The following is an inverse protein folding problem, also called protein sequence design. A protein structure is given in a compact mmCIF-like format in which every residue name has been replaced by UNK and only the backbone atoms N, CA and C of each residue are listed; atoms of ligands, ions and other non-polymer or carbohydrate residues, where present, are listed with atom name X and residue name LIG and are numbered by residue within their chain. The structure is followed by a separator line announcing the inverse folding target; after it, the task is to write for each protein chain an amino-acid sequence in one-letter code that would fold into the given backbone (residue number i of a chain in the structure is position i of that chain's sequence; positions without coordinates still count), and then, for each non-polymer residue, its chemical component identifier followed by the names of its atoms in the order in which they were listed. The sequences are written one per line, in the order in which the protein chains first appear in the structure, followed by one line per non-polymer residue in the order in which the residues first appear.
data_IF_257568458499
#
_entry.id   IF_257568458499
#
_cell.length_a   1.000
_cell.length_b   1.000
_cell.length_c   1.000
_cell.angle_alpha   90.00
_cell.angle_beta   90.00
_cell.angle_gamma   90.00
#
_symmetry.space_group_name_H-M   'P 1'
#
loop_
_entity.id
_entity.type
_entity.pdbx_description
1 polymer ?
#
# COMPACT_ATOMS: atom_id res chain seq x y z
N UNK A 1 8.68 93.37 -41.38
CA UNK A 1 9.80 92.07 -40.81
C UNK A 1 8.59 91.28 -39.81
N UNK A 2 7.89 90.21 -39.85
CA UNK A 2 7.07 89.38 -39.31
C UNK A 2 7.66 88.15 -39.20
N UNK A 3 7.47 87.68 -37.21
CA UNK A 3 8.15 86.56 -36.59
C UNK A 3 6.75 86.04 -35.77
N UNK A 4 6.55 85.35 -37.26
CA UNK A 4 5.60 84.06 -36.61
C UNK A 4 6.18 83.28 -35.56
N UNK A 5 5.27 82.94 -34.46
CA UNK A 5 5.77 82.46 -33.35
C UNK A 5 5.10 81.05 -33.31
N UNK A 6 5.28 80.01 -33.25
CA UNK A 6 4.27 78.52 -33.35
C UNK A 6 4.23 78.16 -31.81
N UNK A 7 3.04 78.28 -31.53
CA UNK A 7 3.31 77.54 -30.05
C UNK A 7 2.39 76.53 -30.46
N UNK A 8 3.53 74.68 -29.91
CA UNK A 8 3.21 73.74 -29.90
C UNK A 8 2.57 72.98 -28.83
N UNK A 9 1.76 72.57 -28.35
CA UNK A 9 0.52 72.67 -27.66
C UNK A 9 1.03 70.81 -27.24
N UNK A 10 1.54 70.63 -26.56
CA UNK A 10 2.33 69.39 -25.63
C UNK A 10 0.57 68.68 -24.97
N UNK A 11 0.04 68.13 -25.12
CA UNK A 11 -1.12 66.92 -24.81
C UNK A 11 -0.15 66.06 -24.28
N UNK A 12 0.00 65.89 -22.71
CA UNK A 12 0.13 65.24 -21.85
C UNK A 12 -1.05 63.96 -22.12
N UNK A 13 -1.06 63.35 -22.42
CA UNK A 13 -1.92 61.78 -21.87
C UNK A 13 -1.72 61.11 -20.96
N UNK A 14 -2.44 61.40 -19.89
CA UNK A 14 -2.82 60.76 -18.54
C UNK A 14 -3.04 59.06 -19.06
N UNK A 15 -1.80 58.18 -19.32
CA UNK A 15 -2.70 56.74 -19.54
C UNK A 15 -3.04 55.97 -18.30
N UNK A 16 -3.80 55.93 -17.78
CA UNK A 16 -4.32 55.21 -16.53
C UNK A 16 -4.01 53.72 -16.60
N UNK A 17 -2.59 53.02 -16.06
CA UNK A 17 -2.45 51.56 -15.72
C UNK A 17 -3.85 52.00 -14.65
N UNK A 18 -4.44 50.85 -15.61
CA UNK A 18 -5.78 49.77 -14.61
C UNK A 18 -4.56 48.60 -14.25
N UNK A 19 -4.21 48.53 -13.10
CA UNK A 19 -3.58 47.49 -12.61
C UNK A 19 -4.82 46.22 -12.35
N UNK A 20 -4.60 45.41 -13.21
CA UNK A 20 -5.43 44.66 -13.07
C UNK A 20 -4.97 43.51 -12.27
N UNK A 21 -5.00 43.16 -11.29
CA UNK A 21 -4.86 42.40 -10.13
C UNK A 21 -5.11 40.96 -10.51
N UNK A 22 -4.24 39.87 -11.13
CA UNK A 22 -4.39 38.85 -11.81
C UNK A 22 -4.11 38.26 -10.39
N UNK A 23 -5.55 37.84 -9.92
CA UNK A 23 -6.20 36.76 -9.16
C UNK A 23 -5.24 35.45 -9.68
N UNK A 24 -4.48 34.95 -9.40
CA UNK A 24 -3.85 33.38 -9.34
C UNK A 24 -4.86 32.77 -9.57
N UNK A 25 -5.22 31.91 -10.53
CA UNK A 25 -6.03 31.01 -10.40
C UNK A 25 -5.54 30.14 -8.86
N UNK A 26 -7.08 30.54 -8.32
CA UNK A 26 -7.31 29.57 -6.86
C UNK A 26 -7.93 28.31 -7.89
N UNK A 27 -6.95 27.57 -8.29
CA UNK A 27 -6.98 25.56 -8.04
C UNK A 27 -7.93 25.58 -7.21
N UNK A 28 -9.08 25.64 -7.53
CA UNK A 28 -10.18 24.64 -6.54
C UNK A 28 -10.38 23.63 -7.36
N UNK A 29 -9.21 22.70 -6.97
CA UNK A 29 -9.18 21.00 -7.01
C UNK A 29 -10.79 20.34 -6.64
N UNK A 30 -11.33 20.09 -7.34
CA UNK A 30 -12.21 18.95 -7.20
C UNK A 30 -11.72 18.28 -5.72
N UNK A 31 -11.92 18.29 -4.73
CA UNK A 31 -10.77 17.91 -3.43
C UNK A 31 -10.87 16.58 -3.75
N UNK A 32 -9.88 15.97 -4.45
CA UNK A 32 -8.62 14.75 -4.49
C UNK A 32 -8.87 14.12 -2.93
N UNK A 33 -9.84 13.09 -2.40
CA UNK A 33 -9.57 12.50 -1.37
C UNK A 33 -8.29 11.95 -0.86
N UNK A 34 -6.82 12.14 0.05
CA UNK A 34 -6.11 11.06 -0.12
C UNK A 34 -6.16 10.45 1.21
N UNK A 35 -6.34 8.99 0.83
CA UNK A 35 -6.53 8.46 1.47
C UNK A 35 -5.19 7.85 2.67
N UNK A 36 -5.50 7.60 3.63
CA UNK A 36 -4.20 8.04 4.64
C UNK A 36 -4.66 6.56 5.30
N UNK A 37 -3.69 5.67 5.29
CA UNK A 37 -3.68 4.21 6.10
C UNK A 37 -3.04 4.50 7.72
N UNK A 38 -3.39 4.13 8.73
CA UNK A 38 -2.93 4.42 10.05
C UNK A 38 -3.10 3.48 10.88
N UNK A 39 -2.01 2.73 11.31
CA UNK A 39 -1.83 1.58 11.94
C UNK A 39 -1.26 2.18 13.70
N UNK A 40 -2.41 2.48 14.39
CA UNK A 40 -2.65 2.69 15.96
C UNK A 40 -1.47 1.33 16.99
N UNK A 41 -0.77 1.83 17.42
CA UNK A 41 0.00 0.79 18.79
C UNK A 41 0.23 1.82 20.08
N UNK A 42 -0.07 1.06 21.43
CA UNK A 42 -0.15 1.27 22.45
C UNK A 42 1.59 1.35 22.82
N UNK A 43 2.19 1.90 23.68
CA UNK A 43 3.18 2.12 24.43
C UNK A 43 4.19 0.43 24.01
N UNK A 44 3.55 -0.96 24.04
CA UNK A 44 3.72 -2.28 24.05
C UNK A 44 3.90 -2.85 22.75
N UNK A 45 3.80 -1.63 21.62
CA UNK A 45 3.76 -2.01 20.10
C UNK A 45 2.54 -2.65 20.02
N UNK A 46 1.50 -2.60 20.88
CA UNK A 46 0.66 -3.64 20.59
C UNK A 46 -0.48 -2.88 19.71
N UNK A 47 -1.09 -3.54 19.14
CA UNK A 47 -2.55 -2.78 18.03
C UNK A 47 -3.41 -2.12 19.13
N UNK A 48 -4.07 -1.35 18.90
CA UNK A 48 -5.59 -1.15 19.15
C UNK A 48 -6.20 -0.90 18.17
N UNK A 49 -7.25 -1.43 18.83
CA UNK A 49 -8.41 -1.23 17.91
C UNK A 49 -9.77 -0.78 19.22
N UNK A 50 -10.37 -1.02 17.82
CA UNK A 50 -11.74 -0.22 18.68
C UNK A 50 -12.18 1.79 18.45
N UNK A 51 -10.82 2.00 18.25
CA UNK A 51 -10.97 3.75 17.87
C UNK A 51 -11.87 4.12 16.82
N UNK A 52 -12.56 5.08 17.31
CA UNK A 52 -13.73 5.77 16.40
C UNK A 52 -13.01 7.15 15.70
N UNK A 53 -13.81 7.59 14.89
CA UNK A 53 -13.32 9.10 14.16
C UNK A 53 -13.04 10.15 14.84
N UNK A 54 -13.55 10.27 16.09
CA UNK A 54 -13.24 10.98 17.73
C UNK A 54 -11.72 11.03 17.80
N UNK A 55 -11.29 9.88 17.93
CA UNK A 55 -9.93 9.72 18.62
C UNK A 55 -9.03 10.18 17.37
N UNK A 56 -9.43 10.83 16.39
CA UNK A 56 -7.98 11.30 15.27
C UNK A 56 -8.49 12.73 15.01
N UNK A 57 -7.22 13.56 14.58
CA UNK A 57 -7.16 14.30 14.09
C UNK A 57 -6.00 14.68 13.56
N UNK A 58 -5.93 14.87 11.83
CA UNK A 58 -5.43 15.00 10.72
C UNK A 58 -5.23 16.56 11.02
N UNK A 59 -3.25 16.93 10.90
CA UNK A 59 -2.93 17.92 10.28
C UNK A 59 -2.18 18.35 9.02
N UNK A 60 -2.09 18.73 8.38
CA UNK A 60 -1.24 19.10 7.31
C UNK A 60 -0.60 20.77 7.55
N UNK A 61 0.93 20.32 7.40
CA UNK A 61 1.47 21.70 7.84
C UNK A 61 1.25 22.83 9.16
N UNK A 62 0.65 21.78 9.79
CA UNK A 62 0.02 22.33 11.34
C UNK A 62 -0.94 22.99 11.29
N UNK A 63 -1.83 22.62 9.80
CA UNK A 63 -3.41 22.95 9.92
C UNK A 63 -4.29 21.75 10.27
N UNK A 64 -4.99 21.63 10.58
CA UNK A 64 -6.10 20.75 11.03
C UNK A 64 -6.56 20.53 9.88
N UNK A 65 -6.82 19.76 9.24
CA UNK A 65 -7.70 18.98 7.81
C UNK A 65 -8.78 18.14 8.56
N UNK A 66 -10.24 18.74 7.83
CA UNK A 66 -11.81 17.31 7.79
C UNK A 66 -11.06 15.58 7.88
N UNK A 67 -11.54 14.84 8.58
CA UNK A 67 -12.05 14.02 8.18
C UNK A 67 -13.00 13.99 7.16
N UNK A 68 -13.19 13.77 5.81
CA UNK A 68 -13.89 13.64 5.05
C UNK A 68 -14.58 11.91 5.18
N UNK A 69 -14.01 11.24 5.21
CA UNK A 69 -13.71 9.62 5.24
C UNK A 69 -13.13 9.15 6.13
N UNK A 70 -14.20 8.51 7.37
CA UNK A 70 -13.25 7.26 8.12
C UNK A 70 -13.91 5.98 8.07
N UNK A 71 -12.93 5.09 7.74
CA UNK A 71 -13.24 3.66 7.74
C UNK A 71 -12.38 2.91 8.47
N UNK A 72 -12.57 1.93 9.60
CA UNK A 72 -12.26 1.38 10.36
C UNK A 72 -12.62 -0.38 10.54
N UNK A 73 -13.14 -0.74 9.29
CA UNK A 73 -13.58 -1.78 8.98
C UNK A 73 -12.47 -2.67 8.18
N UNK A 74 -12.71 -3.86 9.14
CA UNK A 74 -11.67 -5.24 8.89
C UNK A 74 -11.86 -5.75 7.20
N UNK A 75 -11.05 -5.00 6.34
CA UNK A 75 -10.68 -5.07 4.90
C UNK A 75 -10.43 -6.41 4.38
N UNK A 76 -11.32 -7.66 3.63
CA UNK A 76 -11.29 -8.39 3.31
C UNK A 76 -9.62 -8.59 2.84
N UNK A 77 -8.30 -9.48 3.07
CA UNK A 77 -7.56 -9.62 2.36
C UNK A 77 -7.20 -10.48 1.49
N UNK A 78 -6.70 -10.75 0.28
CA UNK A 78 -5.86 -11.76 -0.66
C UNK A 78 -4.39 -11.59 -0.22
N UNK A 79 -3.89 -12.78 0.47
CA UNK A 79 -2.60 -12.98 1.24
C UNK A 79 -1.74 -14.45 0.11
N UNK A 80 -0.88 -14.32 -0.37
CA UNK A 80 0.11 -15.49 -1.26
C UNK A 80 1.28 -15.46 0.46
N UNK A 81 1.43 -16.14 0.30
CA UNK A 81 1.98 -17.11 1.53
C UNK A 81 3.39 -17.88 0.88
N UNK A 82 4.88 -17.58 0.78
CA UNK A 82 5.50 -17.87 -0.15
C UNK A 82 6.48 -18.42 1.12
N UNK A 83 6.95 -19.63 0.73
CA UNK A 83 7.57 -20.69 1.41
C UNK A 83 9.53 -20.96 1.15
N UNK A 84 9.75 -20.47 1.83
CA UNK A 84 11.13 -20.67 1.32
C UNK A 84 11.47 -22.49 1.48
N UNK A 85 11.96 -23.27 0.53
CA UNK A 85 11.80 -24.61 0.75
C UNK A 85 13.29 -24.91 0.07
N UNK A 86 14.32 -24.19 0.48
CA UNK A 86 15.69 -24.69 0.09
C UNK A 86 16.43 -25.48 0.58
N UNK A 87 17.12 -25.56 1.10
CA UNK A 87 18.16 -27.22 1.80
C UNK A 87 18.41 -25.96 3.05
N UNK A 88 18.63 -25.19 3.55
CA UNK A 88 18.69 -24.84 4.68
C UNK A 88 17.85 -24.61 5.72
N UNK A 89 16.63 -24.43 5.36
CA UNK A 89 15.31 -24.59 5.41
C UNK A 89 14.63 -25.91 5.98
N UNK A 90 15.69 -27.07 5.43
CA UNK A 90 14.93 -28.47 5.91
C UNK A 90 14.61 -28.69 7.22
N UNK A 91 15.78 -28.35 8.49
CA UNK A 91 15.71 -28.52 10.06
C UNK A 91 14.30 -27.65 10.27
N UNK A 92 13.80 -25.99 9.38
CA UNK A 92 12.61 -25.27 9.87
C UNK A 92 11.29 -26.02 9.85
N UNK A 93 11.18 -26.64 8.90
CA UNK A 93 10.27 -27.36 7.99
C UNK A 93 9.07 -27.78 9.32
N UNK A 94 8.73 -28.14 10.23
CA UNK A 94 8.04 -28.37 11.41
C UNK A 94 7.63 -26.98 11.99
N UNK A 95 8.56 -26.27 11.79
CA UNK A 95 8.20 -24.82 12.90
C UNK A 95 7.74 -23.48 11.50
N UNK A 96 7.80 -23.74 10.30
CA UNK A 96 7.36 -23.43 9.08
C UNK A 96 5.73 -23.75 9.01
N UNK A 97 6.08 -24.92 8.72
CA UNK A 97 4.34 -26.10 9.08
C UNK A 97 3.60 -25.13 10.03
N UNK A 98 3.70 -25.18 11.51
CA UNK A 98 3.41 -24.79 12.94
C UNK A 98 2.77 -23.23 12.22
N UNK A 99 4.03 -22.36 12.03
CA UNK A 99 3.82 -21.28 12.13
C UNK A 99 2.35 -20.88 10.66
N UNK A 100 1.90 -21.58 9.59
CA UNK A 100 1.57 -21.47 8.56
C UNK A 100 -0.03 -21.97 8.97
N UNK A 101 -0.20 -23.29 9.86
CA UNK A 101 -1.07 -23.69 10.32
C UNK A 101 -1.80 -22.62 11.26
N UNK A 102 -1.25 -22.14 11.89
CA UNK A 102 -1.41 -20.92 13.29
C UNK A 102 -2.23 -19.90 12.18
N UNK A 103 -1.52 -19.47 11.12
CA UNK A 103 -1.81 -18.31 10.27
C UNK A 103 -3.18 -18.30 9.49
N UNK A 104 -3.43 -19.31 9.25
CA UNK A 104 -4.34 -19.92 8.32
C UNK A 104 -6.10 -20.34 9.45
N UNK A 105 -5.69 -20.75 10.33
CA UNK A 105 -6.91 -20.62 11.59
C UNK A 105 -7.25 -19.27 12.11
N UNK A 106 -6.25 -18.44 11.57
CA UNK A 106 -6.83 -16.60 12.04
C UNK A 106 -6.59 -16.23 10.85
N UNK A 107 -7.32 -16.39 9.71
CA UNK A 107 -8.12 -15.71 8.71
C UNK A 107 -9.72 -15.23 8.95
N UNK A 108 -9.69 -14.65 8.77
CA UNK A 108 -11.12 -13.75 8.81
C UNK A 108 -12.22 -14.22 7.38
N UNK A 109 -13.07 -14.62 7.37
CA UNK A 109 -14.59 -14.98 6.79
C UNK A 109 -14.37 -14.47 5.63
N UNK A 110 -13.68 -13.02 5.19
CA UNK A 110 -13.53 -12.46 4.33
C UNK A 110 -12.38 -13.07 3.59
N UNK A 111 -11.15 -13.31 4.26
CA UNK A 111 -9.76 -13.48 4.03
C UNK A 111 -9.34 -14.65 3.49
N UNK A 112 -8.86 -14.53 2.03
CA UNK A 112 -8.28 -15.94 1.35
C UNK A 112 -6.64 -15.64 1.24
N UNK A 113 -6.19 -17.13 1.40
CA UNK A 113 -4.88 -17.49 0.87
C UNK A 113 -4.88 -18.19 -0.15
N UNK A 114 -3.35 -18.00 -0.56
CA UNK A 114 -2.53 -19.15 -1.46
C UNK A 114 -1.49 -19.33 -0.42
N UNK A 115 -0.90 -20.72 -1.44
CA UNK A 115 0.21 -21.25 -0.81
C UNK A 115 1.53 -21.33 -2.06
N UNK A 116 2.25 -20.56 -1.69
CA UNK A 116 3.37 -20.79 -2.66
C UNK A 116 4.70 -21.24 -2.07
N UNK A 117 5.53 -21.93 -2.73
CA UNK A 117 7.06 -22.37 -2.62
C UNK A 117 7.97 -21.64 -3.43
N UNK A 118 9.32 -21.33 -3.20
CA UNK A 118 10.46 -21.36 -3.83
C UNK A 118 11.70 -22.36 -3.37
N UNK A 119 12.20 -23.04 -4.45
CA UNK A 119 13.36 -24.08 -4.15
C UNK A 119 13.57 -24.16 -5.41
N UNK A 120 13.92 -25.78 -5.82
CA UNK A 120 13.89 -26.37 -7.17
C UNK A 120 13.02 -25.60 -8.12
N UNK A 121 12.15 -25.96 -7.68
CA UNK A 121 10.78 -25.20 -8.53
C UNK A 121 10.12 -24.42 -7.21
N UNK A 122 9.22 -23.60 -8.38
CA UNK A 122 8.50 -22.38 -7.65
C UNK A 122 7.26 -22.68 -8.27
N UNK A 123 6.00 -22.97 -7.05
CA UNK A 123 4.69 -22.98 -7.43
C UNK A 123 3.65 -22.23 -6.56
N UNK A 124 2.84 -21.84 -7.23
CA UNK A 124 1.63 -21.29 -6.47
C UNK A 124 0.35 -21.94 -6.34
N UNK A 125 -0.30 -21.92 -4.97
CA UNK A 125 -1.57 -22.88 -5.18
C UNK A 125 -2.57 -22.00 -6.31
N UNK A 126 -3.45 -22.62 -7.20
CA UNK A 126 -4.11 -22.17 -8.12
C UNK A 126 -5.32 -20.87 -7.81
N UNK A 127 -5.85 -21.18 -6.65
CA UNK A 127 -6.90 -20.69 -5.84
C UNK A 127 -6.42 -19.89 -4.91
N UNK A 128 -7.40 -18.76 -4.58
CA UNK A 128 -7.26 -18.17 -3.10
C UNK A 128 -8.65 -18.72 -2.22
N UNK A 129 -8.16 -19.55 -1.20
CA UNK A 129 -9.23 -20.54 -0.40
C UNK A 129 -9.40 -19.41 1.03
N UNK A 130 -9.77 -20.35 1.75
CA UNK A 130 -9.70 -20.03 3.44
C UNK A 130 -10.36 -21.15 3.90
N UNK A 131 -10.68 -22.41 3.25
CA UNK A 131 -10.20 -23.89 3.53
C UNK A 131 -8.84 -24.18 4.32
N UNK A 132 -9.09 -24.12 5.70
CA UNK A 132 -7.85 -24.61 6.38
C UNK A 132 -7.48 -26.38 6.01
N UNK A 133 -8.08 -26.77 5.14
CA UNK A 133 -7.59 -27.98 5.21
C UNK A 133 -7.29 -27.98 4.12
N UNK A 134 -7.47 -27.27 2.76
CA UNK A 134 -6.75 -27.50 1.63
C UNK A 134 -5.96 -26.37 1.57
N UNK A 135 -5.22 -25.30 2.36
CA UNK A 135 -4.37 -24.70 2.57
C UNK A 135 -3.16 -25.56 3.52
N UNK A 136 -3.38 -26.33 4.62
CA UNK A 136 -2.92 -27.18 5.23
C UNK A 136 -1.77 -28.85 3.89
N UNK A 137 -2.67 -28.95 2.96
CA UNK A 137 -2.58 -29.45 1.63
C UNK A 137 -1.75 -29.30 0.71
N UNK A 138 -1.39 -27.70 1.01
CA UNK A 138 -0.74 -27.03 0.02
C UNK A 138 1.06 -27.28 1.08
N UNK A 139 0.92 -27.17 2.22
CA UNK A 139 2.38 -27.04 3.03
C UNK A 139 3.16 -27.93 2.52
N UNK A 140 4.62 -27.98 2.39
CA UNK A 140 5.79 -28.91 2.03
C UNK A 140 5.62 -29.76 2.93
N UNK A 141 5.90 -31.07 2.76
CA UNK A 141 6.17 -32.86 3.27
C UNK A 141 7.85 -33.03 3.65
N UNK A 142 8.16 -32.25 2.96
CA UNK A 142 9.88 -32.28 2.67
C UNK A 142 10.43 -31.35 1.72
N UNK A 143 11.81 -31.44 1.98
CA UNK A 143 12.86 -30.09 1.46
C UNK A 143 13.73 -31.13 1.15
N UNK A 144 14.11 -30.72 -0.43
CA UNK A 144 15.01 -31.32 -0.91
C UNK A 144 16.28 -30.48 -0.13
N UNK A 145 17.65 -31.47 0.26
CA UNK A 145 18.63 -30.70 0.88
C UNK A 145 19.64 -30.05 0.06
N UNK A 146 19.77 -29.77 -1.21
CA UNK A 146 20.37 -29.49 -2.06
C UNK A 146 19.27 -28.07 -2.64
N UNK A 147 17.88 -27.80 -2.66
CA UNK A 147 17.45 -26.83 -3.52
C UNK A 147 17.56 -25.48 -2.62
N UNK A 148 18.02 -24.68 -4.53
CA UNK A 148 18.18 -23.31 -4.29
C UNK A 148 17.49 -22.27 -3.56
N UNK A 149 17.87 -21.10 -3.16
CA UNK A 149 16.63 -20.00 -2.92
C UNK A 149 16.88 -18.77 -3.49
N UNK A 150 15.95 -19.29 -4.98
CA UNK A 150 15.11 -18.43 -5.82
C UNK A 150 14.63 -16.91 -5.44
N UNK A 151 14.71 -16.94 -4.44
CA UNK A 151 14.29 -15.55 -3.96
C UNK A 151 13.22 -14.71 -4.60
N UNK A 152 14.11 -13.78 -5.63
CA UNK A 152 13.28 -12.86 -6.65
C UNK A 152 12.59 -13.24 -7.29
N UNK A 153 13.29 -14.46 -7.84
CA UNK A 153 12.26 -14.91 -8.71
C UNK A 153 10.53 -15.86 -7.90
N UNK A 154 11.11 -16.04 -6.61
CA UNK A 154 9.69 -16.31 -6.49
C UNK A 154 9.05 -15.14 -5.47
N UNK A 155 9.43 -14.11 -5.49
CA UNK A 155 8.72 -12.49 -5.18
C UNK A 155 7.69 -12.28 -6.50
N UNK A 156 8.54 -12.37 -7.26
CA UNK A 156 7.91 -11.68 -8.89
C UNK A 156 6.85 -12.98 -9.09
N UNK A 157 7.23 -14.08 -9.23
CA UNK A 157 5.93 -15.18 -9.47
C UNK A 157 4.66 -14.58 -8.22
N UNK A 158 4.94 -14.40 -6.88
CA UNK A 158 4.16 -14.11 -6.04
C UNK A 158 3.04 -13.06 -6.10
N UNK A 159 3.97 -11.69 -6.72
CA UNK A 159 3.22 -10.48 -7.05
C UNK A 159 2.46 -10.87 -8.25
N UNK A 160 3.18 -11.56 -9.11
CA UNK A 160 2.46 -11.69 -10.37
C UNK A 160 0.66 -12.39 -10.06
N UNK A 161 0.76 -13.14 -8.72
CA UNK A 161 -0.35 -14.26 -8.63
C UNK A 161 -1.51 -13.15 -8.24
N UNK A 162 -0.77 -11.99 -7.36
CA UNK A 162 -1.74 -10.85 -6.72
C UNK A 162 -2.18 -9.63 -7.53
N UNK A 163 -1.76 -9.92 -9.09
CA UNK A 163 -2.12 -9.19 -10.09
C UNK A 163 -3.78 -9.52 -10.68
N UNK A 164 -4.44 -8.48 -10.66
CA UNK A 164 -5.85 -8.42 -10.81
C UNK A 164 -6.99 -8.41 -9.70
N UNK A 165 -6.04 -8.88 -8.44
CA UNK A 165 -7.43 -9.06 -7.72
C UNK A 165 -7.74 -7.85 -6.78
N UNK A 166 -8.94 -8.03 -6.67
CA UNK A 166 -9.78 -6.48 -6.15
C UNK A 166 -9.91 -6.27 -4.39
N UNK A 167 -9.00 -6.80 -3.90
CA UNK A 167 -8.89 -6.58 -2.49
C UNK A 167 -7.21 -6.17 -2.26
N UNK A 168 -7.44 -5.89 -0.52
CA UNK A 168 -6.36 -5.52 -0.31
C UNK A 168 -5.00 -6.79 -0.21
N UNK A 169 -3.97 -6.74 -1.13
CA UNK A 169 -3.11 -7.32 -1.42
C UNK A 169 -1.64 -8.01 -0.03
N UNK A 170 -1.82 -8.63 0.11
CA UNK A 170 -0.64 -9.12 1.40
C UNK A 170 0.39 -10.10 0.66
N UNK A 171 1.51 -10.29 0.62
CA UNK A 171 2.86 -11.37 0.11
C UNK A 171 3.46 -10.87 1.63
N UNK A 172 3.35 -12.43 1.95
CA UNK A 172 3.98 -13.07 2.87
C UNK A 172 4.89 -13.73 2.91
N UNK A 173 6.27 -13.82 2.97
CA UNK A 173 7.91 -14.29 3.07
C UNK A 173 8.12 -14.95 4.03
N UNK A 174 8.33 -16.49 4.12
CA UNK A 174 8.94 -17.41 5.50
C UNK A 174 9.87 -18.11 4.59
N UNK A 175 11.45 -17.02 5.21
CA UNK A 175 12.65 -17.57 4.83
C UNK A 175 13.46 -17.55 6.13
N UNK A 176 14.90 -18.00 6.01
CA UNK A 176 15.48 -18.06 7.25
C UNK A 176 17.32 -17.08 6.97
N UNK A 177 16.81 -16.56 4.98
CA UNK A 177 17.95 -15.46 4.76
C UNK A 177 19.35 -15.65 4.72
N UNK A 178 19.61 -17.16 4.55
CA UNK A 178 20.53 -17.95 3.79
C UNK A 178 20.55 -18.03 2.55
#
# INVERSE_FOLDING_TARGET
MIRLVMVLAFAAGLVALTGGSQQAPVFRGVGDSVPVYVTVTDKDNRLVSGLTREDFQVADNGRVQPLTVFDNTPQPIRIVVMLDVSGSMRGNLPLLRTGCEQLFKRLLPGDKARVGMFGTDITISPTFTNDVAELRAALPSDIDPNAPTPLWKGLDEAMNALNGVGARKVLLVLSDGK
#
